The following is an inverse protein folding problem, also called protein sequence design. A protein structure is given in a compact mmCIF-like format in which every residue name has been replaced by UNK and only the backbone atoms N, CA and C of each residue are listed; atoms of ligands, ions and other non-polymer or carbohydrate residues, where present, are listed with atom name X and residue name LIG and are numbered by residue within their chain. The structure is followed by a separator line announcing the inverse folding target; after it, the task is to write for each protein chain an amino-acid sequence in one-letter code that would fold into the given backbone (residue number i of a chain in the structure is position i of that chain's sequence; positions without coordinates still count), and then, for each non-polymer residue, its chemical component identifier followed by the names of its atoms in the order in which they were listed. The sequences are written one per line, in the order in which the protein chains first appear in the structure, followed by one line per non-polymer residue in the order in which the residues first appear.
data_IF_851139157886
#
_entry.id   IF_851139157886
#
_cell.length_a   1.000
_cell.length_b   1.000
_cell.length_c   1.000
_cell.angle_alpha   90.00
_cell.angle_beta   90.00
_cell.angle_gamma   90.00
#
_symmetry.space_group_name_H-M   'P 1'
#
loop_
_entity.id
_entity.type
_entity.pdbx_description
1 polymer ?
#
# COMPACT_ATOMS: atom_id res chain seq x y z
N UNK A 1 56.24 -17.52 10.69
CA UNK A 1 54.81 -16.72 11.52
C UNK A 1 54.10 -16.42 10.46
N UNK A 2 52.68 -16.96 9.90
CA UNK A 2 51.31 -17.58 9.64
C UNK A 2 50.44 -16.55 9.98
N UNK A 3 50.14 -15.81 9.84
CA UNK A 3 48.98 -15.22 10.81
C UNK A 3 48.01 -15.72 9.66
N UNK A 4 46.68 -16.29 10.46
CA UNK A 4 45.43 -16.95 10.04
C UNK A 4 44.11 -15.57 10.46
N UNK A 5 43.82 -15.09 8.97
CA UNK A 5 42.85 -13.99 9.25
C UNK A 5 41.55 -14.24 8.59
N UNK A 6 41.37 -15.82 8.79
CA UNK A 6 40.31 -16.03 7.85
C UNK A 6 39.03 -16.90 8.90
N UNK A 7 38.08 -15.64 9.51
CA UNK A 7 37.09 -16.06 10.65
C UNK A 7 36.48 -15.09 10.48
N UNK A 8 35.13 -14.86 10.34
CA UNK A 8 33.94 -13.92 10.49
C UNK A 8 33.34 -13.20 9.23
N UNK A 9 32.86 -13.92 7.90
CA UNK A 9 32.35 -13.34 6.99
C UNK A 9 31.06 -14.57 6.99
N UNK A 10 29.80 -14.71 7.36
CA UNK A 10 28.94 -15.32 7.73
C UNK A 10 27.95 -14.20 6.89
N UNK A 11 27.67 -14.75 5.25
CA UNK A 11 27.19 -13.91 4.73
C UNK A 11 25.75 -13.68 4.53
N UNK A 12 24.78 -12.31 4.53
CA UNK A 12 23.82 -12.39 4.09
C UNK A 12 24.30 -11.73 2.39
N UNK A 13 23.92 -12.83 1.68
CA UNK A 13 24.05 -12.51 0.41
C UNK A 13 22.79 -12.10 -0.29
N UNK A 14 22.85 -10.60 -0.21
CA UNK A 14 21.83 -9.36 -0.94
C UNK A 14 22.01 -9.66 -2.40
N UNK A 15 21.37 -10.49 -2.98
CA UNK A 15 21.46 -10.30 -4.45
C UNK A 15 20.43 -9.32 -5.29
N UNK A 16 21.28 -8.61 -5.51
CA UNK A 16 21.23 -7.31 -6.11
C UNK A 16 21.21 -7.72 -7.66
N UNK A 17 20.31 -8.18 -8.14
CA UNK A 17 19.82 -7.91 -9.68
C UNK A 17 19.57 -6.45 -10.47
N UNK A 18 20.16 -6.52 -11.05
CA UNK A 18 20.80 -4.84 -11.62
C UNK A 18 19.36 -5.45 -13.10
N UNK A 19 18.85 -5.12 -12.93
CA UNK A 19 17.98 -5.67 -14.42
C UNK A 19 17.89 -4.62 -15.68
N UNK A 20 18.87 -4.76 -16.48
CA UNK A 20 19.13 -3.82 -17.60
C UNK A 20 17.80 -3.13 -18.40
N UNK A 21 17.57 -1.74 -18.05
CA UNK A 21 16.85 -0.79 -18.85
C UNK A 21 16.81 -0.95 -20.21
N UNK A 22 15.90 -1.59 -21.21
CA UNK A 22 15.67 -1.59 -22.33
C UNK A 22 14.38 -0.88 -22.58
N UNK A 23 13.91 0.42 -23.06
CA UNK A 23 12.95 0.98 -23.94
C UNK A 23 11.92 1.46 -23.02
N UNK A 24 11.60 2.59 -23.15
CA UNK A 24 10.36 2.62 -22.30
C UNK A 24 9.12 2.73 -22.22
N UNK A 25 8.68 1.56 -22.54
CA UNK A 25 7.22 0.95 -22.77
C UNK A 25 6.87 1.47 -21.34
N UNK A 26 5.59 1.75 -21.57
CA UNK A 26 4.82 2.13 -20.59
C UNK A 26 4.69 1.17 -19.75
N UNK A 27 5.51 0.38 -18.96
CA UNK A 27 5.37 -0.45 -17.34
C UNK A 27 4.58 -0.25 -16.74
N UNK A 28 3.40 -0.69 -16.59
CA UNK A 28 2.34 -0.69 -15.44
C UNK A 28 2.52 -0.64 -13.75
N UNK A 29 2.34 -0.54 -12.79
CA UNK A 29 2.83 -0.22 -11.41
C UNK A 29 3.47 -1.48 -10.87
N UNK A 30 4.96 -1.19 -10.63
CA UNK A 30 5.55 -2.36 -10.19
C UNK A 30 5.93 -2.42 -8.70
N UNK A 31 5.96 -3.30 -8.16
CA UNK A 31 6.11 -2.76 -6.45
C UNK A 31 7.90 -2.96 -6.76
N UNK A 32 8.29 -1.99 -6.00
CA UNK A 32 10.00 -1.42 -6.02
C UNK A 32 10.62 -2.08 -4.31
N UNK A 33 9.93 -1.79 -3.80
CA UNK A 33 10.17 -2.28 -2.51
C UNK A 33 8.33 -2.85 -1.51
N UNK A 34 8.49 -4.11 -0.80
CA UNK A 34 7.94 -4.66 -0.39
C UNK A 34 8.16 -5.15 1.37
N UNK A 35 7.56 -5.05 2.51
CA UNK A 35 7.90 -5.89 3.71
C UNK A 35 6.94 -6.26 4.24
N UNK A 36 7.03 -7.21 4.55
CA UNK A 36 6.29 -7.83 5.78
C UNK A 36 6.59 -8.53 7.42
N UNK A 37 5.24 -7.85 7.97
CA UNK A 37 5.47 -8.11 9.37
C UNK A 37 5.57 -9.52 9.84
N UNK A 38 6.24 -9.79 11.12
CA UNK A 38 6.68 -11.54 11.60
C UNK A 38 4.94 -11.81 12.08
N UNK A 39 3.84 -10.61 11.96
CA UNK A 39 2.89 -10.81 12.79
C UNK A 39 1.28 -11.27 11.53
N UNK A 40 2.23 -11.11 10.37
CA UNK A 40 1.35 -11.59 9.02
C UNK A 40 1.36 -12.96 9.31
N UNK A 41 2.30 -13.81 9.99
CA UNK A 41 2.00 -14.81 9.53
C UNK A 41 1.22 -15.43 10.72
N UNK A 42 0.50 -16.69 9.35
CA UNK A 42 -0.75 -17.49 9.87
C UNK A 42 -2.15 -16.60 9.49
N UNK A 43 -1.82 -15.26 9.40
CA UNK A 43 -2.93 -14.06 9.37
C UNK A 43 -3.45 -14.29 7.88
N UNK A 44 -4.46 -14.52 7.77
CA UNK A 44 -5.79 -14.56 6.50
C UNK A 44 -6.79 -13.85 6.50
N UNK A 45 -7.42 -13.19 5.45
CA UNK A 45 -8.74 -12.28 5.44
C UNK A 45 -9.79 -13.31 4.53
N UNK A 46 -9.23 -14.12 4.34
CA UNK A 46 -10.42 -15.14 3.14
C UNK A 46 -11.90 -15.48 5.06
N UNK A 47 -12.79 -14.90 3.93
CA UNK A 47 -13.94 -14.76 4.76
C UNK A 47 -14.49 -13.76 6.03
N UNK A 48 -13.20 -12.71 5.66
CA UNK A 48 -13.07 -11.50 6.90
C UNK A 48 -13.85 -10.65 5.88
N UNK A 49 -14.36 -9.48 6.95
CA UNK A 49 -14.44 -8.15 6.21
C UNK A 49 -13.38 -7.12 5.99
N UNK A 50 -12.89 -6.34 4.81
CA UNK A 50 -11.55 -5.94 4.82
C UNK A 50 -12.13 -4.36 3.92
N UNK A 51 -12.04 -3.87 4.44
CA UNK A 51 -12.42 -1.81 3.89
C UNK A 51 -11.16 -2.01 2.70
N UNK A 52 -11.53 -1.05 1.72
CA UNK A 52 -10.64 -0.77 0.50
C UNK A 52 -11.13 0.88 1.09
N UNK A 53 -9.74 0.99 1.26
CA UNK A 53 -9.05 2.51 1.34
C UNK A 53 -8.57 3.32 0.54
N UNK A 54 -8.84 4.36 -0.14
CA UNK A 54 -7.91 5.41 -0.87
C UNK A 54 -7.64 6.65 -0.53
N UNK A 55 -6.49 6.93 0.03
CA UNK A 55 -6.33 8.57 0.49
C UNK A 55 -5.92 9.32 -0.77
N UNK A 56 -6.79 10.30 -0.68
CA UNK A 56 -7.13 11.34 -2.31
C UNK A 56 -7.68 12.32 -1.99
N UNK A 57 -7.30 13.17 -2.18
CA UNK A 57 -8.25 14.29 -2.36
C UNK A 57 -8.97 14.85 -3.78
N UNK A 58 -8.99 13.46 -4.88
CA UNK A 58 -9.83 13.37 -6.04
C UNK A 58 -10.72 12.00 -5.63
N UNK A 59 -12.02 13.35 -5.15
CA UNK A 59 -13.25 12.17 -4.72
C UNK A 59 -13.56 11.42 -6.04
N UNK A 60 -13.18 11.58 -7.35
CA UNK A 60 -13.66 10.57 -8.46
C UNK A 60 -12.84 9.57 -8.31
N UNK A 61 -11.21 9.88 -8.27
CA UNK A 61 -10.44 8.53 -8.13
C UNK A 61 -10.60 7.89 -6.73
N UNK A 62 -11.01 8.07 -5.98
CA UNK A 62 -11.05 7.55 -4.56
C UNK A 62 -12.16 6.90 -4.54
N UNK A 63 -13.51 7.43 -5.07
CA UNK A 63 -14.24 6.56 -5.06
C UNK A 63 -14.16 5.22 -5.84
N UNK A 64 -13.58 5.54 -7.16
CA UNK A 64 -13.81 4.52 -8.19
C UNK A 64 -12.23 3.51 -7.92
N UNK A 65 -11.69 4.03 -6.86
CA UNK A 65 -10.45 3.28 -6.48
C UNK A 65 -10.96 1.97 -5.66
N UNK A 66 -11.51 2.62 -4.48
CA UNK A 66 -11.93 2.00 -3.18
C UNK A 66 -13.24 0.40 -3.84
N UNK A 67 -13.72 1.34 -5.30
CA UNK A 67 -14.83 0.59 -5.47
C UNK A 67 -14.72 -1.08 -6.00
N UNK A 68 -13.32 -0.59 -6.72
CA UNK A 68 -12.16 -1.55 -7.91
C UNK A 68 -11.62 -2.66 -6.62
N UNK A 69 -10.94 -1.83 -5.48
CA UNK A 69 -10.32 -2.09 -4.80
C UNK A 69 -10.95 -3.59 -3.80
N UNK A 70 -11.94 -2.82 -3.63
CA UNK A 70 -13.44 -4.19 -2.79
C UNK A 70 -13.70 -5.35 -3.89
N UNK A 71 -14.23 -4.70 -4.63
CA UNK A 71 -14.39 -5.93 -6.03
C UNK A 71 -13.61 -7.38 -5.78
N UNK A 72 -12.08 -6.69 -6.20
CA UNK A 72 -10.65 -7.31 -6.19
C UNK A 72 -10.45 -8.19 -5.02
N UNK A 73 -10.91 -7.77 -4.31
CA UNK A 73 -10.50 -8.38 -2.26
C UNK A 73 -11.93 -9.35 -2.04
N UNK A 74 -13.51 -8.87 -2.96
CA UNK A 74 -14.12 -9.81 -3.10
C UNK A 74 -13.55 -11.06 -3.67
N UNK A 75 -13.29 -10.78 -4.88
CA UNK A 75 -13.04 -11.89 -5.87
C UNK A 75 -12.22 -12.78 -5.14
N UNK A 76 -11.12 -11.97 -3.99
CA UNK A 76 -10.46 -13.48 -3.41
C UNK A 76 -10.55 -13.88 -1.93
N UNK A 77 -12.25 -13.95 -1.90
CA UNK A 77 -12.72 -14.73 -1.19
C UNK A 77 -12.95 -14.05 0.40
N UNK A 78 -12.69 -12.95 0.51
CA UNK A 78 -13.01 -11.88 1.24
C UNK A 78 -13.89 -11.16 1.58
N UNK A 79 -14.82 -10.39 2.26
CA UNK A 79 -15.90 -9.47 2.14
C UNK A 79 -15.16 -8.12 1.84
N UNK A 80 -15.08 -7.60 0.60
CA UNK A 80 -14.43 -6.11 0.32
C UNK A 80 -15.26 -5.06 0.12
N UNK A 81 -15.18 -4.37 1.48
CA UNK A 81 -16.10 -3.03 1.47
C UNK A 81 -15.42 -1.69 1.20
N UNK A 82 -15.72 -1.02 0.20
CA UNK A 82 -15.27 0.68 -0.14
C UNK A 82 -15.54 1.47 1.45
N UNK A 83 -14.43 2.48 1.81
CA UNK A 83 -14.49 3.05 3.00
C UNK A 83 -15.85 4.31 2.52
N UNK A 84 -15.70 4.97 1.26
CA UNK A 84 -16.41 5.85 1.04
C UNK A 84 -17.97 5.63 1.58
N UNK A 85 -18.63 4.11 1.28
CA UNK A 85 -20.39 3.37 1.90
C UNK A 85 -20.12 3.20 3.35
N UNK A 86 -19.02 3.12 3.92
CA UNK A 86 -19.49 2.87 5.45
C UNK A 86 -19.11 4.42 5.80
N UNK A 87 -18.69 5.42 5.57
CA UNK A 87 -18.98 6.75 6.44
C UNK A 87 -19.01 8.03 5.51
N UNK A 88 -19.56 9.09 5.94
CA UNK A 88 -19.83 10.35 5.85
C UNK A 88 -18.03 10.92 5.14
N UNK A 89 -18.27 11.56 4.15
CA UNK A 89 -16.76 12.03 3.77
C UNK A 89 -16.23 12.86 5.00
N UNK A 90 -16.79 14.00 5.85
CA UNK A 90 -16.48 14.74 6.67
C UNK A 90 -15.84 13.70 8.06
N UNK A 91 -16.46 12.70 7.98
CA UNK A 91 -15.77 11.88 9.14
C UNK A 91 -14.66 11.06 8.47
N UNK A 92 -13.88 10.75 7.19
CA UNK A 92 -13.22 10.11 6.37
C UNK A 92 -11.48 10.67 6.66
N UNK A 93 -11.47 11.70 6.82
CA UNK A 93 -9.81 12.22 7.05
C UNK A 93 -9.57 12.20 8.71
N UNK A 94 -10.23 12.18 9.48
CA UNK A 94 -10.05 11.75 11.47
C UNK A 94 -9.62 10.28 11.45
N UNK A 95 -8.79 9.79 12.03
CA UNK A 95 -8.67 9.02 12.63
C UNK A 95 -9.93 8.51 13.51
N UNK A 96 -9.93 9.73 14.59
CA UNK A 96 -10.63 9.54 15.58
C UNK A 96 -12.07 9.47 15.18
N UNK A 97 -12.50 10.14 14.44
CA UNK A 97 -13.65 10.17 13.58
C UNK A 97 -14.33 8.72 12.78
N UNK A 98 -13.17 8.31 12.21
CA UNK A 98 -13.56 7.11 11.35
C UNK A 98 -13.73 5.77 11.85
N UNK A 99 -12.73 5.38 13.09
CA UNK A 99 -12.61 4.74 14.49
C UNK A 99 -13.80 3.89 14.59
N UNK A 100 -14.75 4.80 14.76
CA UNK A 100 -16.18 4.35 15.40
C UNK A 100 -16.75 3.44 14.15
N UNK A 101 -16.76 4.27 13.17
CA UNK A 101 -17.15 3.27 11.67
C UNK A 101 -16.35 2.01 11.30
N UNK A 102 -15.44 2.03 11.44
CA UNK A 102 -14.69 0.67 11.07
C UNK A 102 -15.49 -0.08 12.12
N UNK A 103 -15.12 -0.06 13.47
CA UNK A 103 -15.65 -1.00 14.55
C UNK A 103 -17.05 -1.39 14.28
N UNK A 104 -18.46 -0.21 13.84
CA UNK A 104 -19.87 -0.96 13.26
C UNK A 104 -19.85 -1.54 12.62
N UNK A 105 -19.33 -1.27 11.48
CA UNK A 105 -18.53 -2.30 10.34
C UNK A 105 -18.57 -3.31 10.61
N UNK A 106 -17.95 -3.77 11.40
CA UNK A 106 -16.68 -4.77 11.68
C UNK A 106 -15.53 -5.35 11.14
N UNK A 107 -14.91 -4.59 10.57
CA UNK A 107 -13.24 -4.23 9.86
C UNK A 107 -12.59 -5.14 10.45
N UNK A 108 -12.13 -6.37 9.85
CA UNK A 108 -11.07 -7.21 10.83
C UNK A 108 -9.74 -6.43 9.82
N UNK A 109 -10.16 -6.04 8.48
CA UNK A 109 -8.45 -5.74 7.72
C UNK A 109 -8.95 -4.55 6.86
N UNK A 110 -7.79 -3.55 6.59
CA UNK A 110 -7.87 -2.46 6.00
C UNK A 110 -6.49 -2.89 4.63
N UNK A 111 -7.26 -2.63 3.51
CA UNK A 111 -5.96 -2.18 2.57
C UNK A 111 -6.18 -0.82 2.03
N UNK A 112 -4.90 -0.03 2.36
CA UNK A 112 -4.93 1.14 1.82
C UNK A 112 -4.21 1.42 0.84
N UNK A 113 -4.41 2.31 -0.11
CA UNK A 113 -3.35 2.94 -0.80
C UNK A 113 -3.34 4.37 -1.05
N UNK A 114 -2.46 5.36 -0.96
CA UNK A 114 -1.57 6.60 -1.28
C UNK A 114 -0.76 7.11 -1.94
N UNK A 115 -1.57 7.79 -2.71
CA UNK A 115 -0.39 8.88 -4.03
C UNK A 115 0.84 9.38 -3.33
N UNK A 116 2.16 9.14 -2.90
CA UNK A 116 3.25 10.00 -2.48
C UNK A 116 3.93 10.90 -3.76
N UNK A 117 4.70 11.72 -3.14
CA UNK A 117 5.02 12.54 -4.12
C UNK A 117 7.03 11.81 -4.24
N UNK A 118 7.45 12.05 -5.48
CA UNK A 118 8.97 11.03 -5.63
C UNK A 118 9.55 12.03 -5.38
N UNK A 119 9.48 13.62 -5.08
CA UNK A 119 10.53 14.49 -4.40
C UNK A 119 10.50 14.02 -2.80
N UNK A 120 8.97 14.11 -2.24
CA UNK A 120 9.25 13.23 -1.01
C UNK A 120 9.75 12.18 -0.63
N UNK A 121 10.12 11.59 -1.47
CA UNK A 121 10.50 10.02 -1.47
C UNK A 121 12.12 9.63 -1.52
N UNK A 122 12.26 11.44 -2.05
CA UNK A 122 13.78 11.29 -2.60
C UNK A 122 14.67 11.98 -1.54
N UNK A 123 13.97 12.77 -0.70
CA UNK A 123 15.17 13.43 0.26
C UNK A 123 14.26 12.31 1.87
N UNK A 124 13.58 11.16 1.50
CA UNK A 124 13.53 10.62 3.17
C UNK A 124 14.31 9.00 3.07
N UNK A 125 14.78 9.01 1.93
CA UNK A 125 15.94 7.89 1.55
C UNK A 125 15.18 6.85 1.34
N UNK A 126 15.18 5.26 1.41
CA UNK A 126 14.61 4.11 1.38
C UNK A 126 13.55 4.20 2.08
N UNK A 127 11.99 3.54 1.95
CA UNK A 127 10.96 3.15 3.06
C UNK A 127 11.25 2.74 3.76
N UNK A 128 10.44 3.02 5.07
CA UNK A 128 10.94 2.28 6.47
C UNK A 128 9.60 2.08 7.10
N UNK A 129 8.98 1.31 6.79
CA UNK A 129 7.78 0.46 7.32
C UNK A 129 7.54 0.47 8.42
N UNK A 130 8.47 0.50 9.43
CA UNK A 130 8.35 0.54 11.12
C UNK A 130 8.48 1.37 11.54
N UNK A 131 8.63 3.06 11.13
CA UNK A 131 7.81 4.07 11.86
C UNK A 131 6.66 4.38 12.26
N UNK A 132 6.52 4.76 13.29
CA UNK A 132 5.46 4.86 13.96
C UNK A 132 4.10 5.26 13.57
N UNK A 133 4.38 6.02 12.40
CA UNK A 133 2.96 6.27 11.34
C UNK A 133 2.93 5.19 11.04
N UNK A 134 3.43 3.90 10.21
CA UNK A 134 3.24 3.30 10.08
C UNK A 134 2.97 1.52 10.29
N UNK A 135 3.09 1.63 11.55
CA UNK A 135 3.23 -0.23 12.47
C UNK A 135 1.78 0.41 12.99
N UNK A 136 0.70 1.13 12.87
CA UNK A 136 -0.43 1.22 13.56
C UNK A 136 -1.45 1.62 12.29
N UNK A 137 -2.73 1.02 12.29
CA UNK A 137 -3.82 1.63 11.35
C UNK A 137 -4.13 2.75 11.75
N UNK A 138 -4.44 3.14 13.00
CA UNK A 138 -4.70 4.40 12.96
C UNK A 138 -4.02 5.50 12.81
N UNK A 139 -2.61 5.39 13.57
CA UNK A 139 -1.26 5.95 13.32
C UNK A 139 -1.44 6.43 11.54
N UNK A 140 -1.18 5.63 10.95
CA UNK A 140 -1.21 5.94 9.64
C UNK A 140 -2.15 6.52 9.05
N UNK A 141 -3.75 6.33 9.29
CA UNK A 141 -4.77 6.67 8.96
C UNK A 141 -4.76 8.08 8.97
N UNK A 142 -4.54 8.54 10.31
CA UNK A 142 -4.47 10.09 10.27
C UNK A 142 -2.79 10.99 9.60
N UNK A 143 -1.93 10.15 9.87
CA UNK A 143 -0.74 10.42 8.74
C UNK A 143 -0.99 10.48 7.25
N UNK A 144 -2.17 9.33 6.79
CA UNK A 144 -2.19 9.50 5.69
C UNK A 144 -2.81 10.60 4.96
N UNK A 145 -4.07 10.92 5.71
CA UNK A 145 -4.92 11.96 5.06
C UNK A 145 -3.80 13.62 5.43
N UNK A 146 -3.31 13.78 6.69
CA UNK A 146 -2.30 14.77 6.66
C UNK A 146 -1.71 15.66 5.93
N UNK A 147 -1.25 13.98 5.08
CA UNK A 147 -0.21 14.21 3.77
C UNK A 147 -0.77 13.77 2.52
N UNK A 148 -2.34 14.39 2.07
CA UNK A 148 -2.63 13.95 0.86
C UNK A 148 -2.05 14.42 -0.27
N UNK A 149 -1.45 13.86 -1.44
CA UNK A 149 -0.87 14.51 -2.43
C UNK A 149 -1.91 14.76 -3.12
N UNK A 150 -1.97 16.32 -4.00
CA UNK A 150 -2.88 16.61 -4.84
C UNK A 150 -1.66 16.08 -6.25
N UNK A 151 -2.89 15.46 -7.16
CA UNK A 151 -2.28 15.22 -8.57
C UNK A 151 -2.75 16.68 -9.45
N UNK A 152 -1.81 16.96 -9.51
CA UNK A 152 -1.40 18.14 -10.44
C UNK A 152 -0.40 18.99 -11.29
N UNK A 153 -0.20 19.07 -12.28
CA UNK A 153 0.95 19.55 -12.85
C UNK A 153 1.48 19.09 -14.21
N UNK A 154 1.16 19.17 -15.31
CA UNK A 154 1.88 18.45 -16.77
C UNK A 154 3.26 18.96 -16.62
N UNK A 155 4.35 17.91 -16.21
CA UNK A 155 5.67 18.04 -16.31
C UNK A 155 5.81 16.79 -17.50
N UNK A 156 6.87 16.83 -18.35
CA UNK A 156 7.17 16.24 -19.34
C UNK A 156 7.74 14.47 -19.25
N UNK A 157 8.04 14.03 -17.76
CA UNK A 157 8.14 12.73 -16.64
C UNK A 157 7.10 13.14 -15.74
N UNK A 158 6.20 11.86 -15.64
CA UNK A 158 5.68 11.61 -14.63
C UNK A 158 5.81 10.75 -13.67
N UNK A 159 6.37 10.29 -13.04
CA UNK A 159 7.00 9.20 -12.15
C UNK A 159 5.87 9.68 -10.98
N UNK A 160 4.77 8.34 -11.06
CA UNK A 160 3.94 7.79 -9.84
C UNK A 160 4.49 7.25 -8.34
N UNK A 161 4.49 7.26 -7.37
CA UNK A 161 4.63 6.70 -6.34
C UNK A 161 3.61 5.97 -5.19
N UNK A 162 3.14 5.10 -5.36
CA UNK A 162 2.10 4.52 -4.34
C UNK A 162 2.58 3.84 -3.41
N UNK A 163 2.02 4.18 -2.17
CA UNK A 163 2.67 3.31 -0.72
C UNK A 163 1.04 2.33 -0.89
N UNK A 164 1.21 0.47 -0.60
CA UNK A 164 -0.32 -0.09 -0.55
C UNK A 164 0.04 -0.47 0.23
N UNK A 165 -1.16 -0.55 2.18
CA UNK A 165 -0.83 -1.05 3.57
C UNK A 165 -1.61 -1.86 3.74
N UNK A 166 -1.35 -3.01 4.15
CA UNK A 166 -2.39 -3.87 4.90
C UNK A 166 -2.26 -3.99 6.45
N UNK A 167 -3.38 -3.84 7.24
CA UNK A 167 -3.33 -3.82 8.72
C UNK A 167 -4.32 -3.94 9.06
N UNK A 168 -4.19 -5.19 10.32
CA UNK A 168 -5.59 -5.57 10.88
C UNK A 168 -5.81 -4.75 11.71
N UNK A 169 -7.56 -4.34 11.74
CA UNK A 169 -8.03 -3.64 12.26
C UNK A 169 -7.49 -4.13 14.36
N UNK A 170 -8.20 -5.60 14.62
CA UNK A 170 -8.00 -5.99 15.78
C UNK A 170 -6.65 -6.10 16.65
N UNK A 171 -5.76 -6.23 15.84
CA UNK A 171 -4.75 -6.03 16.64
C UNK A 171 -3.70 -4.85 16.53
N UNK A 172 -4.27 -3.70 15.62
CA UNK A 172 -4.18 -2.28 15.10
C UNK A 172 -2.44 -2.47 14.68
N UNK A 173 -2.03 -2.98 14.30
CA UNK A 173 -0.72 -3.25 13.30
C UNK A 173 -0.66 -3.37 12.04
N UNK A 174 0.35 -2.93 11.33
CA UNK A 174 0.77 -3.28 9.78
C UNK A 174 0.95 -4.42 9.67
N UNK A 175 0.38 -5.34 8.32
CA UNK A 175 0.87 -6.40 8.12
C UNK A 175 2.06 -6.91 7.26
N UNK A 176 1.69 -5.95 6.14
CA UNK A 176 2.37 -5.93 4.57
C UNK A 176 2.88 -4.21 4.43
N UNK A 177 3.26 -4.06 3.63
CA UNK A 177 3.76 -2.81 2.73
C UNK A 177 4.13 -3.01 1.29
N UNK A 178 3.81 -1.87 0.63
CA UNK A 178 4.65 -2.12 -0.54
C UNK A 178 4.59 -1.02 -1.10
N UNK A 179 5.56 -0.35 -1.89
CA UNK A 179 5.69 1.05 -2.91
C UNK A 179 5.97 0.64 -4.43
N UNK A 180 4.74 1.21 -4.75
CA UNK A 180 4.91 0.87 -6.03
C UNK A 180 5.30 2.41 -6.95
N UNK A 181 6.12 1.96 -8.09
CA UNK A 181 6.47 3.35 -9.18
C UNK A 181 5.66 2.85 -10.38
N UNK A 182 4.99 3.94 -10.51
CA UNK A 182 4.67 4.27 -12.47
C UNK A 182 5.45 5.28 -13.24
N UNK A 183 5.95 5.67 -14.43
CA UNK A 183 6.46 6.11 -15.38
C UNK A 183 5.39 6.47 -16.41
N UNK A 184 4.48 7.60 -16.02
CA UNK A 184 3.99 8.56 -17.12
C UNK A 184 2.49 7.14 -17.38
N UNK A 185 1.69 7.65 -16.15
CA UNK A 185 0.80 6.63 -16.06
C UNK A 185 -0.92 7.36 -17.11
N UNK A 186 -0.94 6.05 -18.16
CA UNK A 186 -1.89 6.44 -19.04
C UNK A 186 -3.33 6.85 -18.89
N UNK A 187 -3.61 7.71 -17.84
CA UNK A 187 -4.92 8.51 -17.47
C UNK A 187 -5.14 7.73 -16.51
N UNK A 188 -6.15 8.34 -14.84
CA UNK A 188 -6.23 7.97 -13.58
C UNK A 188 -6.80 6.74 -13.33
N UNK A 189 -8.01 6.75 -13.99
CA UNK A 189 -9.06 5.55 -14.18
C UNK A 189 -7.70 4.15 -14.80
N UNK A 190 -7.84 3.99 -15.63
CA UNK A 190 -5.89 2.71 -16.62
C UNK A 190 -4.95 2.50 -15.34
N UNK A 191 -4.56 3.50 -14.55
CA UNK A 191 -3.62 3.45 -13.57
C UNK A 191 -4.32 2.88 -12.21
N UNK A 192 -4.93 3.07 -11.54
CA UNK A 192 -5.88 2.97 -10.56
C UNK A 192 -6.08 1.43 -10.85
N UNK A 193 -6.42 1.05 -12.03
CA UNK A 193 -7.12 -0.87 -12.25
C UNK A 193 -5.51 -1.43 -12.34
N UNK A 194 -4.69 -1.43 -12.78
CA UNK A 194 -3.49 -1.84 -13.00
C UNK A 194 -2.56 -1.95 -11.42
N UNK A 195 -3.01 -0.71 -10.71
CA UNK A 195 -2.52 -0.71 -9.20
C UNK A 195 -3.23 -1.61 -8.86
N UNK A 196 -4.56 -1.64 -8.39
CA UNK A 196 -5.17 -2.38 -7.89
C UNK A 196 -5.33 -4.18 -8.40
N UNK A 197 -4.96 -4.83 -9.25
CA UNK A 197 -4.74 -5.59 -10.09
C UNK A 197 -3.45 -6.80 -9.59
N UNK A 198 -2.22 -5.53 -9.80
CA UNK A 198 -0.60 -5.92 -8.85
C UNK A 198 -1.20 -5.99 -7.49
N UNK A 199 -1.76 -4.74 -6.51
CA UNK A 199 -2.07 -5.00 -5.37
C UNK A 199 -3.09 -6.45 -4.76
N UNK A 200 -3.54 -6.44 -5.56
CA UNK A 200 -4.34 -7.85 -5.84
C UNK A 200 -3.45 -9.33 -5.95
N UNK A 201 -2.75 -9.40 -6.53
CA UNK A 201 -1.68 -10.50 -6.74
C UNK A 201 -0.98 -10.35 -5.75
N UNK A 202 -0.11 -9.21 -4.74
CA UNK A 202 0.97 -9.58 -4.20
C UNK A 202 -0.14 -9.87 -2.71
N UNK A 203 -0.68 -9.47 -2.34
CA UNK A 203 -1.94 -9.80 -1.08
C UNK A 203 -2.20 -11.44 -1.61
N UNK A 204 -2.19 -12.26 -3.02
CA UNK A 204 -2.48 -13.66 -3.15
C UNK A 204 -0.83 -14.53 -2.97
N UNK A 205 0.05 -13.61 -3.18
CA UNK A 205 1.34 -14.07 -3.20
C UNK A 205 1.45 -14.17 -1.49
N UNK A 206 1.47 -13.02 -0.63
CA UNK A 206 1.57 -13.10 1.18
C UNK A 206 0.87 -13.81 1.50
N UNK A 207 -0.02 -14.73 0.59
CA UNK A 207 -1.47 -15.76 1.49
C UNK A 207 -1.66 -15.17 2.55
N UNK A 208 -2.50 -13.50 2.10
CA UNK A 208 -3.13 -12.92 3.15
C UNK A 208 -4.64 -13.15 2.86
N UNK A 209 -4.66 -13.67 1.79
CA UNK A 209 -5.72 -14.50 1.01
C UNK A 209 -5.49 -16.13 0.28
N UNK A 210 -6.54 -16.96 0.56
CA UNK A 210 -5.95 -18.30 0.05
C UNK A 210 -6.66 -18.44 -1.75
#
# INVERSE_FOLDING_TARGET
MKNDLTKYFDGVLVTLSVGLVAGAMAAGPMFTSTWRSPAAKGTSFTGKKVAALIISSDDNLRISGEEQLARELTALGMSGLPAYRMMPKEELTSAERARPWFERAGIDGVVSMRPVSKETRRDEGPMVWTQPNYSTLWGYYGYGWSTVYVFGGAREETTLVVETLVHSVSKDSLLWAGGSTTTNPKGAQKFISELVAATVKEIKNERLAK
#
